data_IF_868453850286
#
_entry.id   IF_868453850286
#
_cell.length_a   1.000
_cell.length_b   1.000
_cell.length_c   1.000
_cell.angle_alpha   90.00
_cell.angle_beta   90.00
_cell.angle_gamma   90.00
#
_symmetry.space_group_name_H-M   'P 1'
#
loop_
_entity.id
_entity.type
_entity.pdbx_description
1 polymer ?
#
# COMPACT_ATOMS: atom_id res chain seq x y z
N UNK A 1 -15.01 37.99 8.57
CA UNK A 1 -13.55 37.17 8.27
C UNK A 1 -13.45 35.88 8.45
N UNK A 2 -13.22 35.00 8.24
CA UNK A 2 -13.49 33.62 8.24
C UNK A 2 -11.49 33.73 8.90
N UNK A 3 -11.37 33.07 10.05
CA UNK A 3 -10.06 32.75 10.47
C UNK A 3 -9.43 32.12 9.76
N UNK A 4 -7.83 32.81 9.60
CA UNK A 4 -7.57 31.91 9.24
C UNK A 4 -6.55 30.92 10.21
N UNK A 5 -7.16 29.63 10.13
CA UNK A 5 -6.08 28.71 10.76
C UNK A 5 -5.18 28.00 10.06
N UNK A 6 -3.66 28.50 10.54
CA UNK A 6 -2.37 27.66 10.20
C UNK A 6 -2.58 26.08 10.29
N UNK A 7 -2.37 25.16 9.56
CA UNK A 7 -2.37 24.17 9.95
C UNK A 7 -0.77 23.43 9.58
N UNK A 8 0.01 22.41 10.32
CA UNK A 8 1.46 22.12 9.83
C UNK A 8 0.88 20.62 9.68
N UNK A 9 1.66 20.49 8.57
CA UNK A 9 0.92 18.72 7.87
C UNK A 9 2.80 18.00 7.55
N UNK A 10 2.68 16.92 7.19
CA UNK A 10 3.99 15.81 7.13
C UNK A 10 3.60 15.03 5.98
N UNK A 11 4.10 14.19 5.60
CA UNK A 11 3.64 13.30 4.79
C UNK A 11 2.64 12.06 5.18
N UNK A 12 1.66 11.95 4.25
CA UNK A 12 1.12 10.55 5.06
C UNK A 12 1.47 9.47 5.01
N UNK A 13 2.63 9.36 4.60
CA UNK A 13 3.12 7.66 4.18
C UNK A 13 3.75 7.70 5.66
N UNK A 14 4.10 8.54 6.66
CA UNK A 14 4.34 8.57 8.13
C UNK A 14 3.46 7.53 8.92
N UNK A 15 1.84 7.11 8.31
CA UNK A 15 0.94 6.76 9.01
C UNK A 15 0.10 5.77 8.54
N UNK A 16 0.02 6.61 7.14
CA UNK A 16 -1.29 5.83 6.08
C UNK A 16 -0.77 5.37 4.58
N UNK A 17 0.78 4.70 4.68
CA UNK A 17 1.56 4.25 3.84
C UNK A 17 0.75 3.35 3.08
N UNK A 18 -0.27 3.02 3.58
CA UNK A 18 -1.41 2.21 2.43
C UNK A 18 -2.79 2.65 3.58
N UNK A 19 -3.35 3.50 2.66
CA UNK A 19 -4.88 4.25 2.94
C UNK A 19 -6.33 3.07 2.99
N UNK A 20 -5.89 1.89 3.02
CA UNK A 20 -6.83 1.23 2.60
C UNK A 20 -7.75 1.04 3.87
N UNK A 21 -7.42 0.88 5.01
CA UNK A 21 -8.05 1.06 6.34
C UNK A 21 -8.63 2.05 6.45
N UNK A 22 -7.76 3.21 6.31
CA UNK A 22 -8.35 4.70 6.59
C UNK A 22 -9.70 4.45 5.85
N UNK A 23 -9.92 5.05 4.33
CA UNK A 23 -10.85 4.39 3.39
C UNK A 23 -11.77 3.65 3.57
N UNK A 24 -11.97 2.36 4.32
CA UNK A 24 -12.54 1.68 4.39
C UNK A 24 -13.26 2.13 5.97
N UNK A 25 -12.62 2.90 7.03
CA UNK A 25 -13.09 3.35 8.48
C UNK A 25 -14.08 4.90 7.75
N UNK A 26 -13.30 5.40 6.68
CA UNK A 26 -14.24 6.79 6.33
C UNK A 26 -15.67 5.95 5.83
N UNK A 27 -15.42 5.04 4.94
CA UNK A 27 -16.81 4.49 3.94
C UNK A 27 -17.82 4.01 5.51
N UNK A 28 -17.43 3.57 6.48
CA UNK A 28 -18.05 3.33 7.55
C UNK A 28 -18.45 4.56 7.98
N UNK A 29 -17.81 5.44 8.45
CA UNK A 29 -18.17 6.97 9.14
C UNK A 29 -19.14 7.52 8.31
N UNK A 30 -18.94 7.28 6.42
CA UNK A 30 -20.48 7.57 6.08
C UNK A 30 -21.59 6.95 5.52
N UNK A 31 -21.97 5.96 6.74
CA UNK A 31 -23.26 5.15 6.63
C UNK A 31 -22.98 4.18 5.36
N UNK A 32 -22.14 3.60 5.06
CA UNK A 32 -22.17 2.45 4.30
C UNK A 32 -21.39 1.21 5.25
N UNK A 33 -22.69 0.67 4.87
CA UNK A 33 -21.89 -1.32 5.21
C UNK A 33 -21.23 -2.08 4.83
N UNK A 34 -20.47 -2.51 5.07
CA UNK A 34 -19.19 -3.50 4.80
C UNK A 34 -19.35 -4.60 3.57
N UNK A 35 -20.68 -4.73 3.19
CA UNK A 35 -21.27 -5.31 2.24
C UNK A 35 -21.33 -4.56 0.87
N UNK A 36 -21.69 -2.82 1.16
CA UNK A 36 -21.57 -2.26 -0.07
C UNK A 36 -20.31 -1.75 -0.28
N UNK A 37 -19.42 -2.35 0.44
CA UNK A 37 -17.59 -1.95 0.10
C UNK A 37 -17.29 -2.69 -0.46
N UNK A 38 -16.28 -2.61 -1.99
CA UNK A 38 -15.85 -3.26 -2.12
C UNK A 38 -14.24 -2.39 -2.68
N UNK A 39 -13.11 -2.99 -2.17
CA UNK A 39 -11.80 -2.11 -2.31
C UNK A 39 -10.77 -2.66 -3.22
N UNK A 40 -10.30 -1.42 -3.85
CA UNK A 40 -9.03 -2.17 -4.83
C UNK A 40 -8.22 -1.21 -4.18
N UNK A 41 -6.93 -1.69 -3.96
CA UNK A 41 -5.80 -0.95 -3.32
C UNK A 41 -4.85 -1.26 -4.30
N UNK A 42 -4.05 -0.12 -4.72
CA UNK A 42 -2.95 -0.13 -5.82
C UNK A 42 -1.94 0.04 -4.71
N UNK A 43 -0.63 -0.67 -4.87
CA UNK A 43 0.36 -0.42 -4.37
C UNK A 43 1.60 0.34 -5.76
N UNK A 44 2.40 1.02 -5.25
CA UNK A 44 4.07 1.86 -5.57
C UNK A 44 4.82 0.51 -6.28
N UNK A 45 4.75 -0.82 -5.90
CA UNK A 45 5.56 -1.78 -6.13
C UNK A 45 6.47 -1.76 -5.10
N UNK A 46 6.83 -3.14 -4.77
CA UNK A 46 7.33 -3.78 -3.82
C UNK A 46 8.99 -4.29 -4.00
N UNK A 47 10.10 -3.86 -3.54
CA UNK A 47 11.19 -4.72 -3.18
C UNK A 47 11.66 -5.47 -2.36
N UNK A 48 11.98 -7.00 -2.43
CA UNK A 48 12.65 -7.55 -1.54
C UNK A 48 13.69 -7.45 -1.14
N UNK A 49 14.16 -6.52 -0.27
CA UNK A 49 15.44 -6.10 -0.08
C UNK A 49 15.60 -6.53 1.18
N UNK A 50 15.69 -8.14 1.43
CA UNK A 50 15.91 -8.48 3.05
C UNK A 50 17.09 -7.89 3.94
N UNK A 51 17.22 -6.91 5.16
CA UNK A 51 17.50 -6.77 5.68
C UNK A 51 18.29 -8.07 6.57
N UNK A 52 19.49 -8.78 6.25
CA UNK A 52 19.83 -9.42 6.92
C UNK A 52 20.44 -9.06 8.82
N UNK A 53 20.30 -10.11 9.33
CA UNK A 53 20.80 -9.82 10.92
C UNK A 53 21.82 -9.19 11.02
N UNK A 54 22.73 -9.99 10.53
CA UNK A 54 24.56 -9.85 10.77
C UNK A 54 24.46 -8.26 10.41
N UNK A 55 23.87 -7.45 9.74
CA UNK A 55 23.90 -6.41 9.11
C UNK A 55 23.09 -5.28 10.11
N UNK A 56 21.82 -5.94 10.78
CA UNK A 56 21.20 -4.81 11.67
C UNK A 56 21.64 -4.93 12.94
N UNK A 57 22.20 -5.84 13.67
CA UNK A 57 22.68 -6.02 14.96
C UNK A 57 23.38 -5.33 15.25
N UNK A 58 24.32 -4.32 14.54
CA UNK A 58 25.53 -3.57 14.56
C UNK A 58 24.86 -2.32 14.38
N UNK A 59 23.73 -1.68 14.24
CA UNK A 59 22.74 -0.28 14.08
C UNK A 59 23.44 0.21 15.49
N UNK A 60 23.60 0.95 14.96
CA UNK A 60 23.69 2.47 16.22
C UNK A 60 22.69 3.58 15.73
N UNK A 61 22.69 5.02 16.47
CA UNK A 61 22.09 6.25 16.27
C UNK A 61 22.50 6.63 14.94
N UNK A 62 23.43 6.21 14.32
CA UNK A 62 24.04 7.11 13.29
C UNK A 62 23.24 6.19 11.83
N UNK A 63 23.46 4.77 12.20
CA UNK A 63 22.56 4.15 10.78
C UNK A 63 21.24 3.84 11.17
N UNK A 64 20.69 4.22 12.50
CA UNK A 64 18.95 4.14 12.55
C UNK A 64 18.82 5.87 11.41
N UNK A 65 19.09 6.82 12.18
CA UNK A 65 19.17 8.59 12.24
C UNK A 65 19.51 8.69 10.50
N UNK A 66 20.86 8.49 10.35
CA UNK A 66 21.54 9.27 9.57
C UNK A 66 21.44 8.60 8.32
N UNK A 67 21.61 7.28 7.99
CA UNK A 67 21.39 6.64 6.76
C UNK A 67 19.88 6.29 5.94
N UNK A 68 18.67 6.96 6.77
CA UNK A 68 17.25 6.78 6.18
C UNK A 68 16.87 5.30 6.43
N UNK A 69 17.64 4.62 7.37
CA UNK A 69 17.11 3.10 7.51
C UNK A 69 15.66 3.13 8.10
N UNK A 70 15.50 3.91 9.03
CA UNK A 70 14.60 4.24 10.42
C UNK A 70 13.20 4.50 9.21
N UNK A 71 13.23 5.74 7.84
CA UNK A 71 12.17 5.70 7.23
C UNK A 71 11.74 4.73 6.39
N UNK A 72 13.20 3.70 5.81
CA UNK A 72 12.23 2.90 4.88
C UNK A 72 11.63 1.68 6.07
N UNK A 73 11.66 1.26 7.00
CA UNK A 73 11.38 0.52 8.26
C UNK A 73 10.00 1.17 8.66
N UNK A 74 10.06 2.48 9.04
CA UNK A 74 8.56 2.94 9.14
C UNK A 74 7.34 3.24 8.36
N UNK A 75 8.30 3.21 7.08
CA UNK A 75 7.21 3.35 6.00
C UNK A 75 6.18 1.58 5.54
N UNK A 76 7.67 1.37 5.89
CA UNK A 76 7.04 -0.57 4.94
C UNK A 76 5.56 -0.92 6.31
N UNK A 77 6.25 -1.02 7.45
CA UNK A 77 5.41 -1.29 8.24
C UNK A 77 4.11 -0.64 8.47
N UNK A 78 3.69 0.22 8.37
CA UNK A 78 1.99 0.49 8.03
C UNK A 78 1.62 0.09 6.95
N UNK A 79 2.20 -0.46 5.74
CA UNK A 79 1.68 -0.63 4.14
C UNK A 79 0.70 -2.10 4.58
N UNK A 80 1.67 -3.37 5.68
CA UNK A 80 1.37 -4.50 5.61
C UNK A 80 0.59 -4.45 7.11
N UNK A 81 0.55 -3.67 7.91
CA UNK A 81 -0.37 -3.86 8.88
C UNK A 81 -1.91 -3.12 8.42
N UNK A 82 -1.91 -2.25 7.71
CA UNK A 82 -3.15 -1.77 6.86
C UNK A 82 -3.91 -3.02 5.99
N UNK A 83 -2.87 -3.35 5.27
CA UNK A 83 -3.11 -4.40 4.23
C UNK A 83 -4.12 -6.19 5.28
N UNK A 84 -3.69 -6.22 6.48
CA UNK A 84 -3.95 -7.10 6.79
C UNK A 84 -5.43 -6.86 7.63
N UNK A 85 -5.51 -5.55 7.94
CA UNK A 85 -6.64 -5.05 8.65
C UNK A 85 -8.04 -5.24 7.88
N UNK A 86 -7.73 -4.78 6.15
CA UNK A 86 -8.81 -4.51 5.22
C UNK A 86 -9.04 -6.10 4.80
N UNK A 87 -8.16 -6.05 4.74
CA UNK A 87 -8.20 -8.10 4.45
C UNK A 87 -9.21 -8.66 5.15
N UNK A 88 -8.51 -8.74 6.80
CA UNK A 88 -9.52 -9.33 7.51
C UNK A 88 -10.62 -8.49 7.66
N UNK A 89 -10.75 -7.62 7.67
CA UNK A 89 -12.19 -6.75 7.61
C UNK A 89 -13.57 -7.47 6.75
N UNK A 90 -12.48 -7.21 5.57
CA UNK A 90 -13.21 -7.56 4.05
C UNK A 90 -13.47 -8.97 3.94
N UNK A 91 -12.56 -9.32 4.38
CA UNK A 91 -13.05 -11.41 4.06
C UNK A 91 -13.75 -12.04 4.94
N UNK A 92 -13.88 -11.28 6.66
CA UNK A 92 -14.87 -12.21 7.20
C UNK A 92 -16.35 -12.08 6.59
N UNK A 93 -16.54 -11.12 5.78
CA UNK A 93 -17.71 -11.23 5.18
C UNK A 93 -18.09 -12.19 4.01
N UNK A 94 -18.37 -13.57 4.81
CA UNK A 94 -18.24 -15.10 4.37
C UNK A 94 -19.57 -14.40 3.15
N UNK A 95 -18.75 -14.06 1.38
CA UNK A 95 -19.78 -14.97 0.49
C UNK A 95 -19.96 -16.21 0.44
N UNK A 96 -21.11 -16.82 0.29
CA UNK A 96 -21.18 -18.33 -0.07
C UNK A 96 -21.09 -19.03 -0.79
N UNK A 97 -19.82 -18.41 -1.86
CA UNK A 97 -19.13 -18.49 -3.00
C UNK A 97 -17.64 -17.58 -2.45
N UNK A 98 -16.89 -18.56 -1.87
CA UNK A 98 -15.30 -18.66 -1.00
C UNK A 98 -14.41 -18.01 -2.27
N UNK A 99 -14.61 -17.98 -3.88
CA UNK A 99 -13.96 -18.01 -4.93
C UNK A 99 -13.95 -15.89 -4.88
N UNK A 100 -14.86 -15.17 -4.44
CA UNK A 100 -14.92 -13.75 -5.15
C UNK A 100 -14.76 -12.88 -3.81
N UNK A 101 -13.35 -12.14 -3.49
CA UNK A 101 -12.71 -11.34 -2.87
C UNK A 101 -13.67 -9.78 -3.01
N UNK A 102 -13.96 -9.38 -1.92
CA UNK A 102 -14.11 -7.49 -2.02
C UNK A 102 -13.14 -6.84 -1.88
N UNK A 103 -12.43 -7.73 -1.89
CA UNK A 103 -10.59 -6.67 -1.36
C UNK A 103 -9.64 -7.24 -2.72
N UNK A 104 -9.03 -6.46 -3.19
CA UNK A 104 -7.98 -6.85 -4.20
C UNK A 104 -7.00 -5.56 -3.88
N UNK A 105 -5.29 -6.25 -3.67
CA UNK A 105 -4.50 -5.76 -3.35
C UNK A 105 -3.62 -6.01 -4.93
N UNK A 106 -3.05 -5.18 -5.77
CA UNK A 106 -2.39 -4.80 -7.02
C UNK A 106 -0.50 -4.35 -6.13
N UNK A 107 0.01 -5.25 -6.08
CA UNK A 107 1.07 -4.69 -5.75
C UNK A 107 2.39 -5.73 -6.88
N UNK A 108 2.55 -4.62 -7.81
CA UNK A 108 4.07 -5.64 -8.74
C UNK A 108 5.23 -5.37 -7.90
N UNK A 109 6.06 -6.57 -8.39
CA UNK A 109 7.64 -6.59 -8.10
C UNK A 109 8.51 -5.36 -8.85
N UNK A 110 9.39 -4.47 -8.05
CA UNK A 110 9.69 -3.69 -8.31
C UNK A 110 11.54 -3.79 -8.39
N UNK A 111 12.97 -3.85 -8.97
CA UNK A 111 13.67 -3.69 -9.22
C UNK A 111 14.32 -2.62 -8.19
N UNK A 112 14.03 -1.78 -8.55
CA UNK A 112 14.59 -0.33 -8.06
C UNK A 112 13.68 0.38 -6.96
N UNK A 113 13.49 0.47 -5.84
CA UNK A 113 12.53 1.64 -4.35
C UNK A 113 13.47 2.51 -4.15
N UNK A 114 14.09 2.76 -4.78
CA UNK A 114 14.31 4.54 -4.78
C UNK A 114 13.49 5.18 -5.30
N UNK A 115 12.53 6.11 -4.46
CA UNK A 115 11.19 7.03 -4.73
C UNK A 115 11.67 8.03 -5.28
N UNK A 116 13.10 8.89 -5.40
CA UNK A 116 13.85 9.74 -5.57
C UNK A 116 14.27 9.84 -7.31
N UNK A 117 14.44 8.80 -7.50
CA UNK A 117 15.17 8.26 -9.26
C UNK A 117 13.91 8.62 -10.24
N UNK A 118 13.88 9.80 -10.45
CA UNK A 118 12.76 10.52 -11.78
C UNK A 118 13.64 10.35 -12.72
N UNK A 119 14.80 9.66 -12.99
CA UNK A 119 15.44 9.44 -14.53
C UNK A 119 14.78 8.74 -15.40
N UNK A 120 14.52 9.43 -16.58
CA UNK A 120 13.79 8.56 -17.78
C UNK A 120 14.12 7.38 -18.18
N UNK A 121 15.03 6.55 -17.59
CA UNK A 121 15.35 5.13 -17.80
C UNK A 121 14.65 4.53 -16.95
N UNK A 122 14.28 5.15 -15.46
CA UNK A 122 13.69 3.87 -14.35
C UNK A 122 12.38 4.55 -14.11
N UNK A 123 11.76 5.68 -14.90
CA UNK A 123 10.05 6.06 -15.22
C UNK A 123 9.70 4.77 -15.96
N UNK A 124 10.53 4.67 -17.40
CA UNK A 124 10.29 4.05 -18.50
C UNK A 124 10.18 2.46 -17.93
N UNK A 125 11.36 1.81 -17.08
CA UNK A 125 11.38 1.25 -16.34
C UNK A 125 10.15 0.38 -15.49
N UNK A 126 9.94 1.37 -14.84
CA UNK A 126 8.16 1.32 -14.20
C UNK A 126 7.24 0.80 -14.94
N UNK A 127 7.34 1.36 -15.82
CA UNK A 127 6.15 1.77 -16.83
C UNK A 127 5.64 0.01 -17.71
N UNK A 128 7.06 -0.02 -17.95
CA UNK A 128 7.22 -1.45 -18.60
C UNK A 128 6.41 -2.36 -17.42
N UNK A 129 7.12 -2.08 -16.19
CA UNK A 129 6.63 -3.24 -15.02
C UNK A 129 5.19 -3.32 -14.54
N UNK A 130 4.86 -2.21 -14.77
CA UNK A 130 3.25 -1.77 -14.73
C UNK A 130 2.48 -2.24 -15.49
N UNK A 131 2.32 -2.55 -16.96
CA UNK A 131 2.40 -2.98 -18.03
C UNK A 131 2.32 -4.87 -18.00
N UNK A 132 3.07 -5.01 -17.75
CA UNK A 132 3.29 -6.65 -17.68
C UNK A 132 2.59 -7.26 -16.84
N UNK A 133 2.73 -6.26 -15.28
CA UNK A 133 1.57 -6.82 -14.43
C UNK A 133 -0.14 -6.36 -14.74
N UNK A 134 -0.41 -5.93 -15.25
CA UNK A 134 -1.55 -5.30 -15.15
C UNK A 134 -1.91 -6.89 -16.55
N UNK A 135 -0.56 -6.76 -17.77
CA UNK A 135 -1.44 -8.08 -18.32
C UNK A 135 -1.51 -9.34 -18.16
N UNK A 136 -0.85 -9.87 -17.21
CA UNK A 136 -0.54 -10.99 -16.43
C UNK A 136 -1.90 -11.20 -15.41
N UNK A 137 -2.44 -10.01 -14.72
CA UNK A 137 -3.14 -10.08 -13.47
C UNK A 137 -4.70 -9.65 -14.30
N UNK A 138 -5.25 -9.78 -15.70
CA UNK A 138 -6.23 -9.33 -16.50
C UNK A 138 -7.37 -9.83 -15.74
N UNK A 139 -7.26 -11.29 -15.57
CA UNK A 139 -8.01 -12.44 -14.93
C UNK A 139 -8.82 -12.01 -13.58
N UNK A 140 -7.82 -11.01 -12.46
CA UNK A 140 -8.77 -11.01 -11.15
C UNK A 140 -8.94 -9.33 -11.11
N UNK A 141 -8.88 -8.76 -12.25
CA UNK A 141 -9.98 -7.29 -12.37
C UNK A 141 -11.02 -7.64 -12.45
N UNK A 142 -11.41 -8.59 -13.97
CA UNK A 142 -12.32 -8.86 -14.39
C UNK A 142 -12.86 -9.41 -13.43
N UNK A 143 -12.71 -11.00 -12.49
CA UNK A 143 -13.06 -11.22 -11.54
C UNK A 143 -13.18 -10.29 -10.48
N UNK A 144 -12.81 -9.61 -9.93
CA UNK A 144 -13.47 -8.00 -9.18
C UNK A 144 -14.12 -7.25 -9.81
N UNK A 145 -14.05 -6.97 -11.31
CA UNK A 145 -15.13 -6.48 -11.44
C UNK A 145 -17.17 -7.03 -11.86
N UNK A 146 -17.00 -8.36 -11.63
CA UNK A 146 -17.98 -8.47 -11.62
C UNK A 146 -18.65 -9.27 -10.60
N UNK A 147 -18.15 -8.84 -9.34
CA UNK A 147 -18.81 -8.48 -8.18
C UNK A 147 -19.39 -6.97 -7.54
N UNK A 148 -19.33 -6.02 -8.55
CA UNK A 148 -20.08 -4.94 -8.53
C UNK A 148 -20.94 -4.52 -9.72
#
# INVERSE_FOLDING_TARGET
KTQSKTYSAIDGGVGANNPSSCALAEAIRLNHSLEEISIISIGTGESNRSIPWEKARGWGLGQWGWQGRLIEVLFDAPCDIHRYITKELMGSLGSEDATVSRYLRLQPQITSDAMDDATRSNIAKLKRVAKNYAWQNQGLFQNFLKIN
#
